data_IF_165954257257
#
_entry.id   IF_165954257257
#
_cell.length_a   1.000
_cell.length_b   1.000
_cell.length_c   1.000
_cell.angle_alpha   90.00
_cell.angle_beta   90.00
_cell.angle_gamma   90.00
#
_symmetry.space_group_name_H-M   'P 1'
#
loop_
_entity.id
_entity.type
_entity.pdbx_description
1 polymer ?
#
# COMPACT_ATOMS: atom_id res chain seq x y z
N UNK A 1 33.87 10.52 -22.58
CA UNK A 1 34.15 8.72 -22.24
C UNK A 1 32.80 8.33 -21.66
N UNK A 2 32.69 7.19 -22.06
CA UNK A 2 31.40 6.14 -21.88
C UNK A 2 31.66 5.67 -20.01
N UNK A 3 30.42 6.21 -19.17
CA UNK A 3 30.71 5.84 -17.84
C UNK A 3 29.21 5.52 -17.19
N UNK A 4 29.77 4.49 -16.35
CA UNK A 4 28.23 3.46 -15.71
C UNK A 4 28.29 4.16 -14.44
N UNK A 5 26.96 4.65 -14.17
CA UNK A 5 27.37 5.13 -12.51
C UNK A 5 25.67 4.10 -12.25
N UNK A 6 26.33 2.99 -10.91
CA UNK A 6 26.17 2.09 -10.64
C UNK A 6 25.55 2.83 -9.20
N UNK A 7 23.88 2.63 -9.18
CA UNK A 7 23.69 2.71 -7.65
C UNK A 7 23.43 1.67 -7.29
N UNK A 8 24.04 1.11 -6.24
CA UNK A 8 24.36 -0.17 -5.11
C UNK A 8 22.93 0.24 -4.61
N UNK A 9 22.57 -1.30 -4.14
CA UNK A 9 21.57 -1.57 -2.98
C UNK A 9 22.02 -0.61 -1.73
N UNK A 10 22.90 -0.06 -1.47
CA UNK A 10 23.29 0.56 -0.15
C UNK A 10 22.97 2.53 -1.16
N UNK A 11 22.63 2.99 -1.87
CA UNK A 11 22.24 4.30 -2.03
C UNK A 11 23.74 5.27 -2.15
N UNK A 12 24.92 4.48 -2.27
CA UNK A 12 26.12 4.75 -3.10
C UNK A 12 25.89 4.84 -4.88
N UNK A 13 26.69 5.82 -5.01
CA UNK A 13 26.88 5.99 -6.68
C UNK A 13 28.64 5.79 -6.50
N UNK A 14 28.39 4.37 -7.09
CA UNK A 14 30.17 4.46 -7.77
C UNK A 14 29.67 4.65 -9.06
N UNK A 15 30.49 5.26 -10.00
CA UNK A 15 31.24 5.50 -11.36
C UNK A 15 31.99 4.80 -11.73
N UNK A 16 31.50 4.10 -12.52
CA UNK A 16 32.62 3.25 -13.18
C UNK A 16 33.17 3.60 -14.63
N UNK A 17 34.07 4.22 -15.25
CA UNK A 17 34.55 4.98 -16.45
C UNK A 17 35.20 3.31 -17.20
N UNK A 18 33.36 3.32 -17.98
CA UNK A 18 33.89 1.98 -19.16
C UNK A 18 35.26 2.33 -20.15
N UNK A 19 36.16 1.24 -19.64
CA UNK A 19 37.61 1.02 -20.58
C UNK A 19 38.17 0.09 -21.30
N UNK A 20 37.42 -1.26 -21.03
CA UNK A 20 37.45 -2.39 -22.04
C UNK A 20 36.37 -2.51 -22.37
N UNK A 21 36.90 -3.58 -23.60
CA UNK A 21 35.56 -3.88 -24.74
C UNK A 21 34.72 -4.60 -23.94
N UNK A 22 34.53 -5.41 -22.68
CA UNK A 22 33.45 -5.84 -22.58
C UNK A 22 33.70 -6.00 -20.71
N UNK A 23 32.57 -6.12 -20.23
CA UNK A 23 32.03 -5.87 -18.65
C UNK A 23 31.47 -6.83 -18.47
N UNK A 24 31.69 -7.96 -17.61
CA UNK A 24 30.69 -8.93 -17.14
C UNK A 24 29.68 -8.26 -16.10
N UNK A 25 28.50 -8.66 -16.02
CA UNK A 25 27.48 -7.84 -14.56
C UNK A 25 26.36 -9.02 -14.13
N UNK A 26 26.80 -9.36 -12.86
CA UNK A 26 26.07 -10.19 -12.02
C UNK A 26 26.75 -10.23 -10.65
N UNK A 27 26.44 -11.45 -10.02
CA UNK A 27 26.34 -11.58 -8.60
C UNK A 27 27.49 -12.36 -8.02
N UNK A 28 28.29 -12.87 -8.92
CA UNK A 28 29.30 -13.45 -8.34
C UNK A 28 30.52 -12.32 -8.86
N UNK A 29 31.63 -12.43 -7.33
CA UNK A 29 32.79 -11.91 -7.63
C UNK A 29 33.59 -11.75 -8.64
N UNK A 30 33.87 -12.61 -9.37
CA UNK A 30 34.34 -12.64 -10.66
C UNK A 30 33.98 -11.94 -11.65
N UNK A 31 32.64 -11.66 -11.64
CA UNK A 31 32.05 -10.30 -12.71
C UNK A 31 33.01 -8.97 -12.00
N UNK A 32 33.00 -8.25 -13.79
CA UNK A 32 33.61 -6.69 -13.71
C UNK A 32 32.55 -6.22 -12.39
N UNK A 33 32.02 -5.97 -12.95
CA UNK A 33 30.45 -4.90 -12.26
C UNK A 33 29.82 -6.10 -11.13
N UNK A 34 30.34 -6.21 -10.30
CA UNK A 34 29.01 -7.11 -9.38
C UNK A 34 28.10 -6.43 -8.67
N UNK A 35 27.48 -6.87 -8.60
CA UNK A 35 25.61 -6.37 -8.43
C UNK A 35 24.99 -7.32 -6.93
N UNK A 36 24.42 -6.61 -5.93
CA UNK A 36 24.21 -7.57 -4.86
C UNK A 36 22.40 -7.19 -4.65
N UNK A 37 21.92 -9.17 -4.61
CA UNK A 37 20.48 -9.16 -4.95
C UNK A 37 20.33 -10.33 -5.38
N UNK A 38 18.64 -10.80 -4.51
CA UNK A 38 18.01 -12.28 -4.88
C UNK A 38 17.83 -11.95 -6.80
N UNK A 39 17.49 -10.94 -6.83
CA UNK A 39 17.03 -10.44 -8.55
C UNK A 39 17.94 -10.79 -9.50
N UNK A 40 19.06 -11.10 -9.22
CA UNK A 40 20.28 -10.98 -9.94
C UNK A 40 20.97 -12.38 -9.69
N UNK A 41 21.18 -12.51 -11.29
CA UNK A 41 22.24 -13.86 -11.66
C UNK A 41 23.30 -13.71 -11.06
N UNK A 42 24.04 -15.12 -11.18
CA UNK A 42 25.89 -15.59 -11.13
C UNK A 42 26.70 -14.61 -11.81
N UNK A 43 26.28 -14.49 -13.46
CA UNK A 43 26.36 -14.00 -14.80
C UNK A 43 24.83 -13.84 -14.78
N UNK A 44 24.87 -12.34 -14.78
CA UNK A 44 23.41 -12.03 -15.57
C UNK A 44 23.41 -11.43 -16.86
N UNK A 45 24.39 -10.37 -16.92
CA UNK A 45 24.45 -9.90 -18.22
C UNK A 45 25.55 -9.37 -18.53
N UNK A 46 26.03 -9.32 -19.74
CA UNK A 46 27.19 -8.77 -20.55
C UNK A 46 27.08 -6.98 -20.73
N UNK A 47 27.93 -6.29 -20.85
CA UNK A 47 28.30 -5.01 -21.38
C UNK A 47 29.18 -5.24 -22.60
N UNK A 48 28.84 -5.48 -23.97
CA UNK A 48 30.02 -5.51 -24.84
C UNK A 48 30.17 -4.50 -25.61
N UNK A 49 31.18 -4.18 -26.14
CA UNK A 49 31.72 -2.53 -27.21
C UNK A 49 31.43 -3.52 -28.61
N UNK A 50 30.41 -2.56 -28.81
CA UNK A 50 30.27 -2.47 -30.28
C UNK A 50 30.99 -0.92 -31.30
N UNK A 51 31.86 -1.33 -32.36
CA UNK A 51 32.55 -0.23 -32.69
C UNK A 51 31.61 1.38 -32.95
N UNK A 52 30.72 1.47 -32.47
CA UNK A 52 30.52 3.11 -32.42
C UNK A 52 29.69 3.44 -30.59
N UNK A 53 29.66 2.16 -29.41
CA UNK A 53 29.12 2.19 -28.43
C UNK A 53 28.94 0.83 -27.27
N UNK A 54 28.35 0.73 -26.29
CA UNK A 54 27.62 -0.57 -25.43
C UNK A 54 26.81 -1.07 -25.92
N UNK A 55 26.43 -2.12 -25.59
CA UNK A 55 25.28 -3.13 -25.36
C UNK A 55 25.28 -4.09 -24.51
N UNK A 56 23.45 -4.04 -23.67
CA UNK A 56 23.56 -4.91 -22.65
C UNK A 56 23.11 -6.29 -23.50
N UNK A 57 23.66 -7.58 -23.06
CA UNK A 57 22.85 -8.95 -23.28
C UNK A 57 22.61 -9.64 -22.18
N UNK A 58 21.73 -9.74 -22.27
CA UNK A 58 21.41 -10.75 -21.25
C UNK A 58 21.86 -12.22 -21.44
N UNK A 59 22.67 -12.87 -20.52
CA UNK A 59 23.00 -14.16 -20.20
C UNK A 59 22.65 -15.23 -19.91
N UNK A 60 21.17 -15.44 -20.40
CA UNK A 60 19.46 -16.25 -19.97
C UNK A 60 19.48 -16.02 -18.58
N UNK A 61 19.11 -14.70 -17.58
CA UNK A 61 19.24 -14.53 -16.40
C UNK A 61 17.68 -15.28 -16.06
N UNK A 62 17.39 -15.22 -14.87
CA UNK A 62 16.10 -15.77 -14.14
C UNK A 62 15.40 -14.45 -13.91
N UNK A 63 15.34 -13.04 -14.14
CA UNK A 63 14.40 -12.20 -14.19
C UNK A 63 14.36 -11.36 -15.25
N UNK A 64 15.34 -11.45 -16.28
CA UNK A 64 15.98 -10.44 -17.22
C UNK A 64 16.11 -9.79 -16.67
N UNK A 65 17.01 -8.90 -18.05
CA UNK A 65 17.19 -7.25 -17.96
C UNK A 65 16.19 -6.54 -18.39
N UNK A 66 16.16 -5.69 -17.32
CA UNK A 66 14.86 -4.45 -17.83
C UNK A 66 15.54 -3.41 -18.17
N UNK A 67 15.95 -2.76 -19.70
CA UNK A 67 16.32 -1.51 -20.64
C UNK A 67 15.32 -0.56 -20.08
N UNK A 68 15.27 0.62 -19.13
CA UNK A 68 14.09 1.63 -19.53
C UNK A 68 12.66 0.75 -18.85
N UNK A 69 12.85 -0.13 -18.26
CA UNK A 69 11.67 -1.10 -17.83
C UNK A 69 11.41 -1.85 -18.61
N UNK A 70 11.80 -1.89 -19.93
CA UNK A 70 11.40 -3.32 -20.68
C UNK A 70 12.22 -4.38 -20.63
N UNK A 71 11.81 -5.39 -20.89
CA UNK A 71 12.80 -6.96 -20.73
C UNK A 71 13.47 -6.65 -22.45
N UNK A 72 14.36 -7.32 -22.22
CA UNK A 72 15.90 -7.19 -23.36
C UNK A 72 16.65 -8.51 -23.09
N UNK A 73 16.71 -9.26 -24.36
CA UNK A 73 17.81 -10.50 -24.20
C UNK A 73 19.29 -9.68 -25.10
N UNK A 74 19.21 -8.66 -25.77
CA UNK A 74 20.52 -7.70 -26.04
C UNK A 74 19.47 -6.37 -26.59
N UNK A 75 20.84 -5.10 -26.55
CA UNK A 75 20.21 -3.53 -26.64
C UNK A 75 21.04 -3.32 -26.51
N UNK A 76 21.29 -2.11 -26.99
CA UNK A 76 22.73 -0.92 -27.13
C UNK A 76 22.12 -0.03 -26.41
N UNK A 77 22.89 0.26 -25.99
CA UNK A 77 23.21 1.47 -24.71
C UNK A 77 23.07 2.30 -25.30
N UNK A 78 22.23 3.35 -24.88
CA UNK A 78 22.11 5.29 -24.90
C UNK A 78 22.96 5.96 -23.80
N UNK A 79 23.40 7.34 -23.86
CA UNK A 79 23.35 7.73 -22.76
C UNK A 79 22.29 8.40 -21.74
N UNK A 80 22.20 8.05 -20.38
CA UNK A 80 21.33 8.13 -19.53
C UNK A 80 19.89 7.08 -19.80
N UNK A 81 20.34 5.73 -20.13
CA UNK A 81 19.73 4.60 -20.31
C UNK A 81 20.00 4.15 -18.67
N UNK A 82 18.38 3.81 -18.02
CA UNK A 82 18.19 2.75 -16.93
C UNK A 82 18.31 1.06 -16.89
N UNK A 83 19.09 0.84 -16.44
CA UNK A 83 19.20 -0.51 -16.85
C UNK A 83 19.18 -1.25 -15.43
N UNK A 84 17.81 -1.61 -14.83
CA UNK A 84 17.37 -2.29 -14.04
C UNK A 84 17.64 -3.93 -13.89
N UNK A 85 18.18 -4.39 -13.35
CA UNK A 85 18.55 -6.15 -12.75
C UNK A 85 18.13 -6.55 -11.28
N UNK A 86 17.30 -7.37 -11.28
CA UNK A 86 16.81 -7.23 -10.36
C UNK A 86 15.83 -6.16 -9.61
N UNK A 87 16.90 -5.58 -8.60
CA UNK A 87 16.29 -4.61 -7.49
C UNK A 87 17.81 -3.57 -8.15
N UNK A 88 18.85 -3.94 -8.62
CA UNK A 88 19.92 -2.99 -8.83
C UNK A 88 18.93 -2.19 -10.22
N UNK A 89 19.55 -0.56 -9.78
CA UNK A 89 18.97 0.16 -10.89
C UNK A 89 20.20 0.78 -11.29
N UNK A 90 21.08 0.53 -12.68
CA UNK A 90 22.42 1.21 -12.94
C UNK A 90 21.70 2.15 -14.59
N UNK A 91 23.11 3.23 -14.43
CA UNK A 91 22.56 4.24 -15.32
C UNK A 91 23.86 4.13 -16.05
N UNK A 92 23.90 4.03 -17.41
CA UNK A 92 24.61 4.40 -18.66
C UNK A 92 25.15 6.03 -18.83
N UNK A 93 25.97 6.32 -17.92
CA UNK A 93 25.94 8.10 -18.89
C UNK A 93 27.08 8.77 -17.17
N UNK A 94 27.22 9.78 -17.26
CA UNK A 94 27.77 10.55 -15.90
C UNK A 94 26.91 10.39 -14.10
N UNK A 95 27.39 10.40 -13.45
CA UNK A 95 26.63 10.41 -11.80
C UNK A 95 25.75 11.46 -11.05
N UNK A 96 26.66 12.87 -12.50
CA UNK A 96 26.28 14.09 -11.79
C UNK A 96 24.36 14.34 -11.46
N UNK A 97 23.77 13.05 -12.03
CA UNK A 97 21.80 13.35 -12.19
C UNK A 97 21.38 12.04 -11.44
N UNK A 98 22.16 11.76 -10.01
CA UNK A 98 22.00 10.56 -9.65
C UNK A 98 21.91 10.86 -8.06
N UNK A 99 20.60 11.55 -7.80
CA UNK A 99 20.69 11.69 -6.06
C UNK A 99 19.12 10.72 -5.57
N UNK A 100 18.95 10.13 -3.94
CA UNK A 100 18.22 9.80 -3.59
C UNK A 100 17.72 8.11 -3.70
N UNK A 101 17.25 7.79 -2.51
CA UNK A 101 16.30 7.00 -2.16
C UNK A 101 15.37 7.03 -3.15
N UNK A 102 14.86 5.84 -3.91
CA UNK A 102 13.69 6.10 -4.69
C UNK A 102 12.30 5.36 -3.75
N UNK A 103 11.59 6.96 -3.40
CA UNK A 103 10.55 6.91 -2.71
C UNK A 103 9.53 7.90 -3.21
N UNK A 104 8.55 6.59 -3.65
CA UNK A 104 7.59 7.66 -4.58
C UNK A 104 6.39 8.01 -3.57
N UNK A 105 6.03 9.72 -3.23
CA UNK A 105 5.31 9.74 -2.47
C UNK A 105 4.23 10.45 -3.40
N UNK A 106 2.99 10.31 -3.42
CA UNK A 106 1.97 10.92 -4.56
C UNK A 106 0.39 11.00 -3.19
N UNK A 107 -0.08 12.43 -3.57
CA UNK A 107 -1.14 13.05 -2.97
C UNK A 107 -2.58 12.51 -3.22
N UNK A 108 -3.08 11.79 -1.74
CA UNK A 108 -3.53 10.44 -1.55
C UNK A 108 -4.77 11.36 -2.25
N UNK A 109 -4.96 12.55 -1.74
CA UNK A 109 -6.72 12.64 -2.27
C UNK A 109 -6.66 13.05 -4.09
N UNK A 110 -5.75 13.79 -4.20
CA UNK A 110 -5.58 13.57 -5.77
C UNK A 110 -5.93 12.83 -6.73
N UNK A 111 -5.13 11.48 -5.89
CA UNK A 111 -5.02 10.02 -6.43
C UNK A 111 -6.34 9.52 -6.83
N UNK A 112 -7.21 9.55 -5.44
CA UNK A 112 -8.48 9.49 -5.33
C UNK A 112 -9.46 10.20 -6.05
N UNK A 113 -9.14 11.60 -6.10
CA UNK A 113 -9.87 12.24 -7.00
C UNK A 113 -9.62 12.02 -8.94
N UNK A 114 -8.23 11.71 -9.19
CA UNK A 114 -8.22 11.14 -10.36
C UNK A 114 -8.94 10.04 -10.86
N UNK A 115 -8.73 9.06 -9.44
CA UNK A 115 -9.56 7.79 -9.79
C UNK A 115 -11.25 7.73 -9.92
N UNK A 116 -12.08 8.60 -9.15
CA UNK A 116 -13.22 9.30 -8.91
C UNK A 116 -13.85 9.99 -10.18
N UNK A 117 -12.83 10.68 -10.66
CA UNK A 117 -13.88 11.60 -11.74
C UNK A 117 -13.12 10.55 -13.56
N UNK A 118 -12.50 9.68 -13.86
CA UNK A 118 -12.33 8.19 -14.96
C UNK A 118 -12.09 9.55 -15.28
N UNK A 119 -10.80 10.08 -15.59
CA UNK A 119 -9.84 10.52 -16.36
C UNK A 119 -10.44 11.86 -16.91
N UNK A 120 -10.14 12.71 -16.30
CA UNK A 120 -10.10 14.48 -17.31
C UNK A 120 -9.22 14.42 -17.50
N UNK A 121 -8.30 13.95 -18.61
CA UNK A 121 -6.86 14.44 -19.71
C UNK A 121 -7.85 14.85 -20.75
N UNK A 122 -7.27 16.07 -21.45
CA UNK A 122 -7.96 16.90 -22.75
C UNK A 122 -8.19 15.81 -24.04
N UNK A 123 -9.13 16.02 -25.07
CA UNK A 123 -9.67 15.20 -25.70
C UNK A 123 -8.18 14.87 -26.80
N UNK A 124 -7.37 13.67 -26.47
CA UNK A 124 -6.73 13.38 -27.79
C UNK A 124 -5.62 12.00 -27.38
N UNK A 125 -6.38 11.25 -27.24
CA UNK A 125 -5.44 10.12 -27.36
C UNK A 125 -6.25 8.52 -26.66
N UNK A 126 -7.24 8.35 -27.84
CA UNK A 126 -7.66 7.19 -28.24
C UNK A 126 -7.28 6.19 -28.86
N UNK A 127 -6.66 5.09 -28.16
CA UNK A 127 -6.89 3.63 -28.91
C UNK A 127 -6.35 2.67 -27.51
N UNK A 128 -4.69 2.59 -26.87
CA UNK A 128 -4.60 1.58 -25.64
C UNK A 128 -5.01 1.69 -24.28
N UNK A 129 -5.69 3.06 -23.59
CA UNK A 129 -5.73 3.20 -22.18
C UNK A 129 -7.19 3.20 -21.84
N UNK A 130 -8.38 2.73 -22.94
CA UNK A 130 -9.63 2.23 -22.65
C UNK A 130 -9.40 0.79 -22.28
N UNK A 131 -8.44 0.22 -22.45
CA UNK A 131 -8.36 -1.15 -21.83
C UNK A 131 -8.13 -1.42 -20.37
N UNK A 132 -6.85 -0.16 -19.89
CA UNK A 132 -6.93 0.18 -18.72
C UNK A 132 -7.60 0.46 -17.72
N UNK A 133 -8.48 1.56 -17.79
CA UNK A 133 -9.75 2.51 -17.39
C UNK A 133 -10.87 1.41 -17.64
N UNK A 134 -11.57 0.59 -18.60
CA UNK A 134 -12.36 -0.25 -18.23
C UNK A 134 -11.65 -1.47 -16.94
N UNK A 135 -10.43 -1.79 -16.58
CA UNK A 135 -10.50 -2.76 -15.60
C UNK A 135 -10.41 -2.20 -14.56
N UNK A 136 -9.98 -1.12 -14.24
CA UNK A 136 -10.02 -0.10 -12.76
C UNK A 136 -11.62 0.21 -12.72
N UNK A 137 -12.04 0.73 -13.81
CA UNK A 137 -13.84 1.00 -13.46
C UNK A 137 -14.64 -0.37 -13.84
N UNK A 138 -14.37 -1.56 -14.12
CA UNK A 138 -14.77 -3.15 -13.69
C UNK A 138 -14.39 -3.32 -12.29
N UNK A 139 -13.19 -3.12 -11.95
CA UNK A 139 -12.76 -3.33 -10.47
C UNK A 139 -13.25 -2.72 -9.22
N UNK A 140 -13.15 -1.36 -9.74
CA UNK A 140 -14.33 -0.63 -8.47
C UNK A 140 -15.77 -0.70 -8.95
N UNK A 141 -16.47 -1.01 -9.73
CA UNK A 141 -17.92 -1.81 -9.87
C UNK A 141 -17.94 -2.91 -8.68
N UNK A 142 -16.56 -4.02 -9.23
CA UNK A 142 -16.96 -5.65 -8.83
C UNK A 142 -16.87 -5.73 -7.49
N UNK A 143 -15.89 -4.61 -6.88
CA UNK A 143 -15.93 -4.15 -5.52
C UNK A 143 -17.24 -3.69 -5.24
N UNK A 144 -17.76 -2.67 -6.19
CA UNK A 144 -18.58 -1.77 -5.49
C UNK A 144 -19.89 -2.87 -4.76
N UNK A 145 -20.33 -3.55 -5.83
CA UNK A 145 -20.98 -4.79 -5.95
C UNK A 145 -20.73 -5.83 -4.96
N UNK A 146 -19.72 -6.56 -4.79
CA UNK A 146 -19.34 -7.40 -4.01
C UNK A 146 -19.37 -6.87 -2.60
N UNK A 147 -19.33 -5.92 -2.10
CA UNK A 147 -19.30 -5.29 -1.09
C UNK A 147 -20.75 -4.52 -0.03
N UNK A 148 -21.88 -4.81 -1.31
CA UNK A 148 -23.03 -4.16 -0.68
C UNK A 148 -23.66 -5.30 0.25
N UNK A 149 -23.08 -6.57 -0.48
CA UNK A 149 -24.14 -7.85 0.33
C UNK A 149 -23.76 -8.35 1.45
N UNK A 150 -22.36 -7.58 1.91
CA UNK A 150 -21.13 -7.87 3.18
C UNK A 150 -21.41 -7.11 4.21
N UNK A 151 -22.27 -7.71 5.31
CA UNK A 151 -22.69 -7.50 6.55
C UNK A 151 -21.79 -7.63 7.57
N UNK A 152 -20.27 -7.31 7.68
CA UNK A 152 -19.33 -7.26 8.52
C UNK A 152 -18.27 -6.30 7.73
N UNK A 153 -17.55 -5.61 8.52
CA UNK A 153 -16.20 -5.11 8.63
C UNK A 153 -14.87 -5.99 7.87
N UNK A 154 -14.80 -7.50 8.70
CA UNK A 154 -13.82 -7.73 8.89
C UNK A 154 -13.99 -8.56 7.07
N UNK A 155 -14.91 -8.97 6.91
CA UNK A 155 -15.14 -9.69 5.23
C UNK A 155 -14.72 -8.75 4.40
N UNK A 156 -15.16 -7.61 4.32
CA UNK A 156 -14.48 -6.30 3.37
C UNK A 156 -13.56 -6.29 4.06
N UNK A 157 -12.61 -6.32 4.69
CA UNK A 157 -11.09 -6.26 5.06
C UNK A 157 -9.89 -7.07 4.45
N UNK A 158 -10.69 -8.01 4.76
CA UNK A 158 -10.49 -9.10 3.95
C UNK A 158 -10.48 -9.65 2.67
N UNK A 159 -11.72 -9.33 2.16
CA UNK A 159 -11.74 -9.38 0.33
C UNK A 159 -10.84 -8.01 -0.16
N UNK A 160 -10.88 -7.25 0.30
CA UNK A 160 -9.95 -6.12 -0.41
C UNK A 160 -8.52 -6.45 0.18
N UNK A 161 -7.89 -7.16 1.73
CA UNK A 161 -6.26 -7.79 1.32
C UNK A 161 -6.09 -8.96 -0.07
N UNK A 162 -7.11 -9.55 -0.11
CA UNK A 162 -7.15 -10.96 -1.01
C UNK A 162 -6.88 -10.43 -2.44
N UNK A 163 -7.44 -9.39 -2.91
CA UNK A 163 -7.19 -8.96 -3.93
C UNK A 163 -5.85 -8.10 -4.30
N UNK A 164 -5.64 -7.14 -3.61
CA UNK A 164 -4.15 -6.78 -3.32
C UNK A 164 -3.49 -7.41 -3.57
N UNK A 165 -3.08 -8.58 -2.79
CA UNK A 165 -2.09 -9.42 -2.68
C UNK A 165 -2.48 -10.62 -3.77
N UNK A 166 -3.27 -10.57 -4.91
CA UNK A 166 -3.30 -11.17 -6.16
C UNK A 166 -2.98 -10.19 -6.89
N UNK A 167 -3.51 -8.99 -7.29
CA UNK A 167 -3.32 -8.25 -8.28
C UNK A 167 -2.03 -7.29 -8.16
N UNK A 168 -0.68 -7.08 -7.04
CA UNK A 168 -0.04 -6.63 -6.47
C UNK A 168 1.28 -7.83 -6.31
N UNK A 169 2.29 -7.15 -6.59
CA UNK A 169 3.79 -7.91 -5.74
C UNK A 169 3.69 -8.09 -4.67
N UNK A 170 2.60 -7.78 -3.59
CA UNK A 170 2.84 -7.92 -1.96
C UNK A 170 2.75 -9.57 -1.71
N UNK A 171 3.00 -9.54 -0.53
CA UNK A 171 3.28 -10.90 0.04
C UNK A 171 2.52 -10.95 1.13
N UNK A 172 2.48 -9.89 2.01
CA UNK A 172 1.59 -9.32 3.00
C UNK A 172 1.19 -8.14 3.04
N UNK A 173 -0.46 -8.39 3.68
CA UNK A 173 -1.02 -7.08 3.68
C UNK A 173 -1.46 -6.70 4.98
N UNK A 174 -2.12 -5.46 5.73
CA UNK A 174 -2.39 -5.62 6.79
C UNK A 174 -3.29 -3.92 6.85
N UNK A 175 -4.21 -4.07 7.59
CA UNK A 175 -5.28 -2.95 7.89
C UNK A 175 -5.39 -2.32 9.31
N UNK A 176 -5.13 -1.03 9.49
CA UNK A 176 -4.73 -0.35 10.90
C UNK A 176 -5.60 0.11 10.87
N UNK A 177 -6.19 0.46 12.32
CA UNK A 177 -7.51 1.35 12.58
C UNK A 177 -6.78 1.90 13.68
N UNK A 178 -7.44 3.10 14.21
CA UNK A 178 -7.26 4.43 14.80
C UNK A 178 -7.87 3.66 16.04
N UNK A 179 -7.47 3.64 17.10
CA UNK A 179 -7.78 2.96 18.60
C UNK A 179 -7.82 4.19 19.82
N UNK A 180 -8.75 5.08 19.64
CA UNK A 180 -9.02 6.15 20.53
C UNK A 180 -7.67 7.41 20.80
N UNK A 181 -6.87 6.70 21.43
CA UNK A 181 -5.26 7.20 21.24
C UNK A 181 -4.53 8.21 20.06
N UNK A 182 -3.83 9.16 20.20
CA UNK A 182 -3.98 9.87 19.21
C UNK A 182 -2.54 9.71 18.73
N UNK A 183 -2.75 8.62 17.20
CA UNK A 183 -1.66 8.02 16.50
C UNK A 183 -1.46 6.61 17.38
N UNK A 184 -2.37 5.88 17.87
CA UNK A 184 -1.76 4.67 18.40
C UNK A 184 -2.70 3.40 17.10
N UNK A 185 -2.49 2.92 16.40
CA UNK A 185 -3.20 2.79 15.24
C UNK A 185 -2.57 0.68 15.77
N UNK A 186 -4.00 0.12 15.53
CA UNK A 186 -4.33 -1.12 16.00
C UNK A 186 -3.94 -2.19 14.58
N UNK A 187 -3.58 -3.29 14.15
CA UNK A 187 -4.12 -4.28 13.48
C UNK A 187 -5.60 -4.71 13.59
N UNK A 188 -6.37 -4.70 12.58
CA UNK A 188 -7.37 -5.62 12.67
C UNK A 188 -7.57 -6.44 11.63
N UNK A 189 -6.62 -6.22 10.60
CA UNK A 189 -6.23 -7.67 9.83
C UNK A 189 -5.38 -7.73 9.53
N UNK A 190 -4.90 -8.80 9.14
CA UNK A 190 -3.19 -9.36 8.51
C UNK A 190 -3.16 -10.93 7.59
N UNK A 191 -3.00 -10.50 6.62
CA UNK A 191 -3.18 -11.71 5.43
C UNK A 191 -1.77 -11.48 4.67
N UNK A 192 -1.35 -13.11 4.33
CA UNK A 192 -0.45 -13.37 3.68
C UNK A 192 -1.02 -13.83 2.39
N UNK A 193 -0.21 -13.90 1.56
CA UNK A 193 -0.28 -14.18 0.13
C UNK A 193 -0.39 -16.20 0.21
N UNK A 194 -1.62 -16.74 -0.21
CA UNK A 194 -1.74 -18.12 -0.27
C UNK A 194 -2.02 -18.70 1.14
N UNK A 195 -1.79 -18.46 2.30
CA UNK A 195 -2.29 -18.23 3.86
C UNK A 195 -3.79 -17.91 4.09
N UNK A 196 -4.88 -18.98 4.31
CA UNK A 196 -6.02 -18.68 5.15
C UNK A 196 -6.02 -18.25 6.43
N UNK A 197 -4.83 -18.44 7.25
CA UNK A 197 -4.93 -18.87 8.69
C UNK A 197 -5.24 -17.41 9.60
N UNK A 198 -5.49 -17.45 10.64
CA UNK A 198 -6.57 -16.03 11.16
C UNK A 198 -5.79 -15.67 12.17
N UNK A 199 -4.23 -16.45 12.66
CA UNK A 199 -3.51 -16.59 13.57
C UNK A 199 -2.01 -16.08 12.78
N UNK A 200 -1.80 -14.99 12.20
CA UNK A 200 -1.03 -14.50 11.68
C UNK A 200 -0.06 -13.75 12.88
N UNK A 201 1.48 -13.28 12.53
CA UNK A 201 2.11 -12.77 13.43
C UNK A 201 1.70 -11.08 13.34
N UNK A 202 1.85 -10.13 14.51
CA UNK A 202 1.20 -8.88 14.68
C UNK A 202 2.27 -8.07 13.35
N UNK A 203 1.31 -7.59 11.96
CA UNK A 203 2.59 -6.53 11.80
C UNK A 203 2.93 -5.17 12.30
N UNK A 204 3.88 -4.84 12.58
CA UNK A 204 4.25 -3.95 13.09
C UNK A 204 4.83 -2.58 12.06
N UNK A 205 3.73 -1.91 12.17
CA UNK A 205 3.66 -0.82 11.37
C UNK A 205 4.98 0.51 12.11
N UNK A 206 5.96 1.06 11.33
CA UNK A 206 6.88 1.89 11.66
C UNK A 206 6.37 3.17 12.24
N UNK A 207 6.27 3.57 13.44
CA UNK A 207 5.65 4.93 13.90
C UNK A 207 5.93 6.33 13.15
N UNK A 208 6.91 6.11 12.23
CA UNK A 208 7.35 7.14 11.36
C UNK A 208 6.50 7.01 10.14
N UNK A 209 6.31 5.72 9.59
CA UNK A 209 5.41 5.51 8.63
C UNK A 209 4.22 5.93 8.77
N UNK A 210 3.92 5.31 9.91
CA UNK A 210 2.32 5.65 10.56
C UNK A 210 1.93 7.29 10.85
N UNK A 211 3.33 8.23 11.29
CA UNK A 211 2.90 9.80 11.55
C UNK A 211 2.73 10.28 10.45
N UNK A 212 3.53 10.00 9.11
CA UNK A 212 3.61 10.79 7.99
C UNK A 212 2.22 10.21 7.40
N UNK A 213 1.63 8.72 7.08
CA UNK A 213 0.24 8.93 6.46
C UNK A 213 -0.62 9.51 7.25
N UNK A 214 -0.88 9.58 8.67
CA UNK A 214 -1.85 10.30 9.37
C UNK A 214 -1.44 11.63 9.38
N UNK A 215 -0.52 12.11 9.51
CA UNK A 215 -0.38 13.89 9.88
C UNK A 215 -0.52 14.24 8.01
N UNK A 216 0.40 14.02 6.93
CA UNK A 216 0.35 14.53 5.44
C UNK A 216 -0.67 13.74 4.51
N UNK A 217 -1.56 12.60 5.12
CA UNK A 217 -2.27 12.35 4.04
C UNK A 217 -1.81 11.92 2.95
N UNK A 218 -0.30 11.39 2.49
CA UNK A 218 0.33 10.92 1.24
C UNK A 218 0.37 9.08 1.42
N UNK A 219 0.22 8.72 0.16
CA UNK A 219 0.77 7.56 -0.14
C UNK A 219 1.97 6.99 -0.49
N UNK A 220 2.31 5.80 -0.19
CA UNK A 220 4.39 5.98 -0.03
C UNK A 220 4.44 4.52 -0.16
N UNK A 221 5.45 5.01 -1.31
CA UNK A 221 6.29 3.58 -1.38
C UNK A 221 7.64 4.01 -1.08
N UNK A 222 8.49 2.97 -0.51
CA UNK A 222 9.80 2.75 -0.28
C UNK A 222 9.86 1.72 -1.23
N UNK A 223 11.56 1.45 -1.71
CA UNK A 223 12.15 0.47 -2.41
C UNK A 223 12.99 -0.19 -1.10
N UNK A 224 13.34 0.57 0.00
CA UNK A 224 14.14 -0.20 0.97
C UNK A 224 13.46 0.33 2.23
N UNK A 225 12.67 -0.38 3.13
CA UNK A 225 11.82 0.75 4.30
C UNK A 225 13.28 0.58 5.44
N UNK A 226 14.08 -0.78 5.45
CA UNK A 226 15.18 0.03 6.65
C UNK A 226 16.36 0.73 6.17
N UNK A 227 16.62 1.30 5.13
CA UNK A 227 18.13 2.03 4.50
C UNK A 227 17.07 3.48 4.50
N UNK A 228 16.28 3.49 4.17
CA UNK A 228 15.32 5.11 4.59
C UNK A 228 15.49 5.36 5.46
N UNK A 229 16.66 6.49 5.65
CA UNK A 229 16.83 7.52 6.69
C UNK A 229 15.75 8.67 7.26
N UNK A 230 14.76 8.40 6.49
CA UNK A 230 12.89 8.95 7.07
C UNK A 230 12.54 7.74 8.02
N UNK A 231 13.13 6.49 7.93
CA UNK A 231 12.58 5.69 8.81
C UNK A 231 13.07 5.03 9.78
N UNK A 232 14.49 5.48 9.93
CA UNK A 232 15.43 5.32 10.77
C UNK A 232 15.73 5.69 12.23
N UNK A 233 14.51 6.35 12.34
CA UNK A 233 14.84 7.02 13.81
C UNK A 233 13.39 6.61 14.62
N UNK A 234 12.47 5.57 14.54
CA UNK A 234 11.73 5.39 15.04
C UNK A 234 11.69 4.14 16.45
N UNK A 235 11.47 4.38 17.51
CA UNK A 235 11.78 3.31 18.50
C UNK A 235 10.99 1.73 17.83
N UNK A 236 10.64 1.82 17.10
CA UNK A 236 10.50 0.26 16.21
C UNK A 236 11.50 -0.54 15.56
N UNK A 237 12.62 -0.61 16.35
CA UNK A 237 13.96 -1.05 15.47
C UNK A 237 14.04 -2.62 15.08
N UNK A 238 12.75 -3.19 14.79
CA UNK A 238 12.70 -4.64 14.10
C UNK A 238 12.06 -4.01 13.02
N UNK A 239 12.66 -3.71 11.97
CA UNK A 239 12.61 -3.65 10.28
C UNK A 239 12.77 -5.15 9.92
N UNK A 240 12.72 -6.06 10.93
CA UNK A 240 13.09 -7.45 10.02
C UNK A 240 12.83 -7.91 8.84
N UNK A 241 13.55 -7.41 7.68
CA UNK A 241 13.83 -7.93 6.57
C UNK A 241 12.67 -7.10 5.38
N UNK A 242 11.92 -5.79 5.78
CA UNK A 242 11.19 -5.43 4.86
C UNK A 242 12.02 -4.67 4.21
N UNK A 243 11.77 -5.16 3.14
CA UNK A 243 12.32 -4.74 1.56
C UNK A 243 11.49 -3.70 0.78
N UNK A 244 10.31 -4.15 0.68
CA UNK A 244 9.57 -2.93 -0.15
C UNK A 244 8.60 -2.69 0.94
N UNK A 245 7.84 -1.55 1.01
CA UNK A 245 6.63 -1.39 1.66
C UNK A 245 5.99 -0.26 1.03
N UNK A 246 4.65 -0.72 0.31
CA UNK A 246 3.72 0.61 0.01
C UNK A 246 2.53 0.71 0.82
N UNK A 247 1.83 1.55 1.55
CA UNK A 247 0.98 2.11 2.18
C UNK A 247 0.39 3.49 1.90
N UNK A 248 -0.81 3.22 2.12
CA UNK A 248 -2.01 4.15 1.92
C UNK A 248 -3.23 4.77 3.35
N UNK A 249 -3.03 6.08 3.34
CA UNK A 249 -3.94 6.36 4.85
C UNK A 249 -5.19 5.88 4.09
N UNK A 250 -6.24 5.63 5.36
CA UNK A 250 -7.59 5.39 5.61
C UNK A 250 -8.51 6.86 6.05
N UNK A 251 -8.73 7.69 4.98
CA UNK A 251 -9.29 8.68 5.12
C UNK A 251 -11.04 8.74 5.02
N UNK A 252 -11.35 9.30 6.06
CA UNK A 252 -13.16 9.17 6.03
C UNK A 252 -13.08 10.46 6.04
N UNK A 253 -14.70 11.32 6.22
CA UNK A 253 -15.13 12.79 6.12
C UNK A 253 -15.11 12.97 7.14
N UNK A 254 -14.80 12.47 8.44
CA UNK A 254 -14.25 13.06 9.85
C UNK A 254 -12.51 12.92 10.25
N UNK A 255 -11.92 12.75 8.63
CA UNK A 255 -10.75 13.03 9.19
C UNK A 255 -9.68 11.48 8.94
N UNK A 256 -8.78 11.16 9.35
CA UNK A 256 -7.55 9.91 9.32
C UNK A 256 -8.51 8.70 9.99
N UNK A 257 -8.59 7.54 9.33
CA UNK A 257 -9.65 6.37 10.18
C UNK A 257 -8.20 5.56 10.61
N UNK A 258 -7.38 5.87 9.73
CA UNK A 258 -5.96 4.62 9.59
C UNK A 258 -5.27 4.22 8.39
N UNK A 259 -4.23 2.85 8.47
CA UNK A 259 -3.29 2.85 7.73
C UNK A 259 -3.71 1.31 6.35
N UNK A 260 -3.98 1.62 5.59
CA UNK A 260 -3.84 -0.01 4.53
C UNK A 260 -1.96 0.08 4.44
N UNK A 261 -1.45 -1.19 4.48
CA UNK A 261 -0.27 -1.64 4.48
C UNK A 261 0.34 -2.14 3.57
N UNK A 262 1.10 -2.42 2.55
CA UNK A 262 1.24 -3.54 1.76
C UNK A 262 2.77 -4.15 2.20
N UNK A 263 3.55 -5.20 2.60
CA UNK A 263 4.80 -5.47 2.24
C UNK A 263 5.73 -6.50 1.01
N UNK A 264 6.45 -6.57 0.79
CA UNK A 264 7.16 -7.49 0.26
C UNK A 264 8.60 -7.68 1.04
N UNK A 265 9.21 -8.73 1.63
CA UNK A 265 10.39 -8.97 2.04
C UNK A 265 11.03 -9.78 1.05
N UNK A 266 10.90 -10.17 -0.12
CA UNK A 266 11.93 -10.52 -0.88
C UNK A 266 12.36 -9.85 -2.08
N UNK A 267 11.48 -9.19 -2.18
CA UNK A 267 12.07 -8.43 -3.55
C UNK A 267 12.26 -6.39 -3.41
N UNK A 268 13.16 -5.80 -3.29
CA UNK A 268 13.54 -4.45 -3.39
C UNK A 268 12.38 -3.83 -4.43
N UNK A 269 12.05 -2.43 -4.40
CA UNK A 269 10.89 -1.84 -5.28
C UNK A 269 10.55 -2.62 -6.10
N UNK A 270 9.33 -3.48 -5.09
CA UNK A 270 8.08 -4.31 -5.62
C UNK A 270 7.24 -3.76 -5.97
N UNK A 271 7.31 -2.49 -5.66
CA UNK A 271 5.80 -2.13 -5.82
C UNK A 271 5.95 -1.00 -7.00
N UNK A 272 5.39 -0.52 -8.15
CA UNK A 272 5.49 0.46 -8.61
C UNK A 272 4.53 1.80 -8.48
N UNK A 273 4.50 2.75 -8.97
CA UNK A 273 3.51 4.20 -9.20
C UNK A 273 1.50 3.20 -9.41
N UNK A 274 1.36 2.46 -10.21
CA UNK A 274 0.22 1.78 -10.13
C UNK A 274 -0.23 0.76 -8.89
N UNK A 275 0.68 0.14 -8.23
CA UNK A 275 0.45 -0.57 -7.19
C UNK A 275 -0.07 0.43 -6.18
N UNK A 276 0.73 1.89 -5.91
CA UNK A 276 -0.25 2.94 -5.24
C UNK A 276 -1.00 3.60 -5.30
N UNK A 277 -1.36 3.53 -6.72
CA UNK A 277 -2.66 4.21 -7.19
C UNK A 277 -4.23 3.13 -6.93
N UNK A 278 -3.78 1.45 -6.91
CA UNK A 278 -4.70 0.92 -6.68
C UNK A 278 -5.16 0.24 -5.17
N UNK A 279 -3.94 0.43 -4.32
CA UNK A 279 -3.68 0.95 -2.68
C UNK A 279 -4.27 1.58 -2.67
N UNK A 280 -4.45 3.20 -2.66
CA UNK A 280 -5.28 4.46 -2.69
C UNK A 280 -6.61 4.25 -2.98
N UNK A 281 -7.34 3.23 -4.35
CA UNK A 281 -8.44 3.30 -4.48
C UNK A 281 -8.87 2.62 -3.22
N UNK A 282 -8.21 1.14 -3.06
CA UNK A 282 -8.61 0.38 -2.13
C UNK A 282 -9.13 0.39 -0.87
N UNK A 283 -8.17 1.62 -0.60
CA UNK A 283 -7.84 2.39 1.33
C UNK A 283 -9.48 2.95 1.35
N UNK A 284 -9.47 4.21 0.08
CA UNK A 284 -10.84 5.03 0.28
C UNK A 284 -12.16 3.75 0.16
N UNK A 285 -12.03 2.70 -0.72
CA UNK A 285 -13.32 1.75 -0.65
C UNK A 285 -13.17 1.21 1.13
N UNK A 286 -12.30 0.62 1.91
CA UNK A 286 -11.88 0.43 3.39
C UNK A 286 -12.66 1.51 4.07
N UNK A 287 -12.10 2.76 3.99
CA UNK A 287 -12.10 3.86 4.65
C UNK A 287 -13.73 3.91 5.08
N UNK A 288 -14.68 4.05 3.40
CA UNK A 288 -15.83 4.18 3.49
C UNK A 288 -16.76 2.90 4.36
N UNK A 289 -16.40 1.87 4.13
CA UNK A 289 -17.06 0.76 5.02
C UNK A 289 -16.55 0.40 6.85
N UNK A 290 -15.59 0.82 6.68
CA UNK A 290 -15.53 1.70 8.51
C UNK A 290 -16.16 2.81 8.93
N UNK A 291 -16.00 3.75 7.86
CA UNK A 291 -17.13 4.51 8.50
C UNK A 291 -18.82 4.18 8.96
N UNK A 292 -19.74 3.49 7.65
CA UNK A 292 -20.73 2.57 7.59
C UNK A 292 -20.98 1.75 8.87
N UNK A 293 -19.44 1.27 9.04
CA UNK A 293 -19.88 0.20 10.12
C UNK A 293 -20.04 0.80 11.73
N UNK A 294 -19.05 2.04 11.85
CA UNK A 294 -18.86 2.59 13.01
C UNK A 294 -20.67 3.75 13.03
N UNK A 295 -21.10 4.08 12.00
CA UNK A 295 -22.12 4.79 12.08
C UNK A 295 -23.55 4.06 12.66
N UNK A 296 -23.34 2.40 11.48
CA UNK A 296 -24.18 1.66 12.27
C UNK A 296 -24.27 0.95 13.93
N UNK A 297 -22.96 0.82 14.18
CA UNK A 297 -22.65 0.82 15.84
C UNK A 297 -23.61 1.60 16.58
N UNK A 298 -23.09 2.80 16.33
CA UNK A 298 -23.61 3.99 16.90
C UNK A 298 -25.16 4.53 17.63
N UNK A 299 -25.73 4.32 15.81
CA UNK A 299 -27.10 4.00 15.56
C UNK A 299 -27.87 2.92 16.64
N UNK A 300 -26.96 1.91 16.85
CA UNK A 300 -27.68 0.86 17.21
C UNK A 300 -27.78 1.12 19.03
N UNK A 301 -26.68 1.59 19.47
CA UNK A 301 -26.25 1.83 20.11
C UNK A 301 -27.72 3.12 21.40
N UNK A 302 -27.79 3.95 20.51
CA UNK A 302 -28.91 5.37 20.45
C UNK A 302 -29.99 4.67 20.62
N UNK A 303 -30.31 3.47 19.57
CA UNK A 303 -31.34 3.10 19.20
C UNK A 303 -31.85 1.90 21.13
N UNK A 304 -31.15 1.13 21.41
CA UNK A 304 -30.90 0.56 22.37
C UNK A 304 -31.25 1.25 23.76
N UNK A 305 -30.37 2.07 23.77
CA UNK A 305 -30.56 3.52 25.14
C UNK A 305 -32.31 3.98 24.81
N UNK A 306 -32.38 4.54 23.78
CA UNK A 306 -34.24 4.66 23.52
C UNK A 306 -35.02 3.60 24.14
N UNK A 307 -35.17 2.33 23.46
CA UNK A 307 -35.75 1.64 23.97
C UNK A 307 -35.45 0.93 25.63
N UNK A 308 -34.72 1.28 26.55
CA UNK A 308 -34.45 1.34 27.83
C UNK A 308 -35.26 2.43 28.45
N UNK A 309 -35.11 3.29 27.80
CA UNK A 309 -35.67 4.58 28.20
C UNK A 309 -37.38 4.85 28.32
N UNK A 310 -37.65 3.95 26.88
CA UNK A 310 -39.34 4.11 26.80
C UNK A 310 -39.60 2.91 27.95
N UNK A 311 -39.21 1.83 27.86
CA UNK A 311 -39.59 0.79 29.01
C UNK A 311 -39.69 1.31 30.53
N UNK A 312 -38.17 1.79 31.08
CA UNK A 312 -38.35 2.56 32.03
C UNK A 312 -39.43 3.38 32.43
N UNK A 313 -39.87 4.59 31.37
CA UNK A 313 -41.09 5.58 31.49
C UNK A 313 -42.74 4.70 31.88
N UNK A 314 -42.52 3.90 30.90
CA UNK A 314 -43.82 3.36 30.56
C UNK A 314 -44.58 1.83 31.97
N UNK A 315 -42.59 1.65 32.54
CA UNK A 315 -42.97 1.42 33.93
C UNK A 315 -43.22 2.21 34.82
N UNK A 316 -42.80 3.39 34.99
CA UNK A 316 -43.01 4.61 36.01
C UNK A 316 -44.73 4.73 35.58
N UNK A 317 -45.19 5.39 34.55
CA UNK A 317 -46.48 5.47 34.25
C UNK A 317 -47.41 4.18 34.83
N UNK A 318 -47.30 3.04 34.72
CA UNK A 318 -48.24 1.76 35.08
C UNK A 318 -47.93 1.80 36.72
N UNK A 319 -46.56 1.95 37.41
CA UNK A 319 -46.77 2.04 39.16
C UNK A 319 -47.46 3.32 39.24
N UNK A 320 -47.15 4.54 38.87
CA UNK A 320 -48.38 5.53 39.39
C UNK A 320 -49.92 5.87 38.68
N UNK A 321 -50.10 4.94 37.72
CA UNK A 321 -51.60 4.82 37.75
C UNK A 321 -51.99 3.59 38.62
N UNK A 322 -51.76 2.51 38.92
CA UNK A 322 -51.86 1.51 40.40
C UNK A 322 -51.87 2.55 41.45
N UNK A 323 -51.06 3.38 42.30
CA UNK A 323 -50.72 4.06 43.12
C UNK A 323 -52.31 4.76 43.11
N UNK A 324 -52.56 5.77 42.02
CA UNK A 324 -53.97 6.39 41.37
C UNK A 324 -55.01 5.55 41.99
N UNK A 325 -55.31 4.42 41.57
CA UNK A 325 -56.43 3.87 41.50
C UNK A 325 -56.28 2.86 42.73
N UNK A 326 -55.89 2.47 43.71
CA UNK A 326 -55.60 2.18 44.94
C UNK A 326 -55.83 3.30 45.98
N UNK A 327 -55.45 4.57 45.97
CA UNK A 327 -55.61 5.95 46.57
C UNK A 327 -57.23 6.33 46.43
N UNK A 328 -57.99 6.30 45.11
CA UNK A 328 -59.39 6.38 44.71
C UNK A 328 -60.23 5.72 45.42
N UNK A 329 -59.72 4.28 45.43
CA UNK A 329 -60.63 3.03 46.02
C UNK A 329 -60.46 3.61 47.04
N UNK A 330 -59.39 3.28 48.31
CA UNK A 330 -59.82 3.94 49.71
C UNK A 330 -60.29 4.54 50.19
N UNK A 331 -60.04 6.17 48.92
CA UNK A 331 -61.04 7.39 49.62
C UNK A 331 -62.53 7.40 48.97
N UNK A 332 -62.86 6.46 48.29
CA UNK A 332 -64.25 6.01 48.00
C UNK A 332 -64.75 5.05 49.39
N UNK A 333 -64.25 4.50 49.57
CA UNK A 333 -64.54 3.28 51.17
C UNK A 333 -64.37 3.92 52.51
N UNK A 334 -63.65 5.01 52.36
CA UNK A 334 -63.39 5.76 53.97
C UNK A 334 -64.71 7.10 53.36
N UNK A 335 -65.43 7.17 52.32
CA UNK A 335 -66.80 8.30 52.60
C UNK A 335 -68.17 7.49 52.49
N UNK A 336 -68.19 6.40 52.70
CA UNK A 336 -69.47 5.62 52.95
C UNK A 336 -69.39 4.73 54.48
#
# INVERSE_FOLDING_TARGET
>A
MPKLSIRKSSGQFAELPLLHARYSVGRSADNDIVLEGAGVSRHHCALERDGEGYQIRDLGSHNGVYLNGRSVQQARLRENDEIRIGNAILVYGPASDLTSTVTFEEDYDQVVASIRSGAQTPPGAAGEELAGDRRTLSLLCDLSFGLSTVTSLDEVARKAIEILLETTRAERGAIFLLDGEPGALRPIMVCERGESRRDLEPVALSSTIARRILTERKGLITADAAADPRFAHGESVVLHGLRSVCCAPLVGKGGNLGALYLENNRVLGAFDSDDLRLLCAVASQIALSVENARFFEALKRSNEELERLVEERTAALRETELRLYQSEKISSLSRA
#
